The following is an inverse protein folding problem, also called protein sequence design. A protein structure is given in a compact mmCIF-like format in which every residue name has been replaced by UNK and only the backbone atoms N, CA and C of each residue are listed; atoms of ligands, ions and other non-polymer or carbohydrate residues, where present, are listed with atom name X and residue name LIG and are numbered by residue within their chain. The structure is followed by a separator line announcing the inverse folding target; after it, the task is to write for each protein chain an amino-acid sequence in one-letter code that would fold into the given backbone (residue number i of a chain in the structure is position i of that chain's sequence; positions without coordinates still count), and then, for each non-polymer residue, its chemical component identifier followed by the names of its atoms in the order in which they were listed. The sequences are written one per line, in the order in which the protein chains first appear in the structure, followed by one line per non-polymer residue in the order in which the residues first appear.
data_IF_766360932876
#
_entry.id   IF_766360932876
#
_cell.length_a   1.000
_cell.length_b   1.000
_cell.length_c   1.000
_cell.angle_alpha   90.00
_cell.angle_beta   90.00
_cell.angle_gamma   90.00
#
_symmetry.space_group_name_H-M   'P 1'
#
loop_
_entity.id
_entity.type
_entity.pdbx_description
1 polymer ?
#
# COMPACT_ATOMS: atom_id res chain seq x y z
N UNK A 1 -0.58 -22.23 0.82
CA UNK A 1 -0.57 -21.69 -0.31
C UNK A 1 -1.60 -20.90 -0.66
N UNK A 2 -1.10 -19.70 -1.50
CA UNK A 2 -2.38 -18.58 -1.82
C UNK A 2 -3.14 -19.43 -3.20
N UNK A 3 -4.42 -19.42 -2.85
CA UNK A 3 -5.02 -20.14 -3.93
C UNK A 3 -5.60 -18.99 -5.12
N UNK A 4 -5.12 -18.95 -6.00
CA UNK A 4 -5.68 -18.07 -7.57
C UNK A 4 -7.24 -17.90 -7.56
N UNK A 5 -7.70 -17.46 -8.10
CA UNK A 5 -9.04 -17.74 -8.50
C UNK A 5 -9.21 -18.44 -9.84
N UNK A 6 -7.75 -17.82 -10.86
CA UNK A 6 -7.58 -18.69 -11.99
C UNK A 6 -5.91 -18.66 -11.48
N UNK A 7 -5.95 -19.77 -12.96
CA UNK A 7 -4.38 -20.55 -12.82
C UNK A 7 -2.99 -19.26 -12.80
N UNK A 8 -3.48 -18.78 -13.52
CA UNK A 8 -2.30 -17.35 -13.55
C UNK A 8 -2.07 -16.40 -12.24
N UNK A 9 -3.09 -16.74 -11.49
CA UNK A 9 -2.98 -16.00 -10.23
C UNK A 9 -1.98 -16.97 -9.18
N UNK A 10 -2.78 -17.93 -9.42
CA UNK A 10 -2.32 -19.25 -8.33
C UNK A 10 -0.43 -19.46 -8.68
N UNK A 11 -0.54 -19.53 -10.33
CA UNK A 11 1.40 -19.38 -10.73
C UNK A 11 2.07 -18.12 -10.05
N UNK A 12 2.13 -17.41 -10.21
CA UNK A 12 2.65 -15.81 -9.95
C UNK A 12 2.04 -15.99 -8.39
N UNK A 13 1.48 -16.47 -7.27
CA UNK A 13 1.40 -16.71 -5.52
C UNK A 13 2.45 -17.51 -5.77
N UNK A 14 2.47 -18.72 -6.14
CA UNK A 14 3.64 -19.44 -5.89
C UNK A 14 4.94 -19.03 -6.05
N UNK A 15 5.27 -18.30 -7.42
CA UNK A 15 6.21 -18.20 -8.07
C UNK A 15 6.82 -16.91 -7.33
N UNK A 16 6.05 -15.98 -6.70
CA UNK A 16 6.41 -14.99 -5.85
C UNK A 16 7.86 -15.38 -4.52
N UNK A 17 6.53 -16.53 -3.84
CA UNK A 17 7.32 -16.76 -2.43
C UNK A 17 8.35 -17.57 -2.97
N UNK A 18 8.70 -18.71 -3.95
CA UNK A 18 9.89 -19.05 -4.74
C UNK A 18 10.85 -17.64 -4.78
N UNK A 19 10.99 -16.80 -5.71
CA UNK A 19 11.58 -15.76 -5.84
C UNK A 19 12.18 -14.84 -4.56
N UNK A 20 10.91 -14.76 -3.80
CA UNK A 20 11.67 -14.13 -2.47
C UNK A 20 12.27 -15.70 -1.12
N UNK A 21 12.33 -16.63 -0.76
CA UNK A 21 12.59 -17.99 -0.60
C UNK A 21 14.12 -18.37 -0.90
N UNK A 22 14.08 -18.03 -2.26
CA UNK A 22 15.61 -18.83 -3.11
C UNK A 22 15.71 -18.13 -4.08
N UNK A 23 17.05 -18.51 -4.38
CA UNK A 23 17.77 -17.58 -5.48
C UNK A 23 17.92 -17.32 -6.79
N UNK A 24 16.29 -18.46 -7.28
CA UNK A 24 15.71 -18.50 -8.34
C UNK A 24 15.63 -16.90 -9.23
N UNK A 25 15.84 -16.45 -10.43
CA UNK A 25 15.36 -15.30 -10.99
C UNK A 25 14.19 -15.07 -12.05
N UNK A 26 13.95 -13.99 -12.28
CA UNK A 26 12.76 -13.86 -13.25
C UNK A 26 13.66 -14.73 -14.52
N UNK A 27 14.64 -14.31 -14.68
CA UNK A 27 15.31 -14.25 -16.22
C UNK A 27 15.46 -15.90 -16.10
N UNK A 28 15.66 -16.95 -15.30
CA UNK A 28 15.25 -18.45 -15.47
C UNK A 28 14.21 -18.98 -15.63
N UNK A 29 13.20 -18.51 -15.01
CA UNK A 29 11.25 -18.24 -15.36
C UNK A 29 11.31 -18.25 -16.91
N UNK A 30 11.99 -17.50 -17.29
CA UNK A 30 11.92 -16.77 -18.88
C UNK A 30 12.53 -17.54 -19.61
N UNK A 31 13.54 -18.81 -19.31
CA UNK A 31 14.15 -19.47 -19.78
C UNK A 31 13.03 -21.34 -20.07
N UNK A 32 12.71 -21.20 -18.71
CA UNK A 32 11.87 -22.12 -18.99
C UNK A 32 10.23 -22.02 -19.11
N UNK A 33 9.93 -21.09 -19.94
CA UNK A 33 8.99 -20.97 -21.33
C UNK A 33 7.46 -20.06 -20.24
N UNK A 34 8.13 -19.53 -18.99
CA UNK A 34 6.85 -18.83 -18.57
C UNK A 34 6.76 -17.45 -19.54
N UNK A 35 4.69 -17.29 -19.60
CA UNK A 35 4.48 -15.95 -20.52
C UNK A 35 4.89 -14.95 -19.91
N UNK A 36 5.05 -13.85 -21.10
CA UNK A 36 5.58 -12.52 -20.66
C UNK A 36 4.27 -12.01 -19.62
N UNK A 37 3.09 -12.16 -19.62
CA UNK A 37 2.06 -11.63 -18.49
C UNK A 37 2.29 -12.36 -17.09
N UNK A 38 3.15 -13.51 -17.31
CA UNK A 38 3.37 -14.12 -15.75
C UNK A 38 4.53 -13.00 -15.27
N UNK A 39 5.47 -13.16 -15.80
CA UNK A 39 6.95 -12.48 -15.99
C UNK A 39 7.20 -11.01 -15.10
N UNK A 40 6.03 -10.18 -16.07
CA UNK A 40 5.80 -8.90 -15.74
C UNK A 40 5.15 -8.89 -14.32
N UNK A 41 4.33 -9.66 -14.29
CA UNK A 41 3.34 -9.60 -12.99
C UNK A 41 4.71 -9.95 -11.58
N UNK A 42 5.32 -11.14 -12.11
CA UNK A 42 6.30 -11.48 -11.03
C UNK A 42 8.19 -9.91 -10.78
N UNK A 43 8.16 -9.71 -11.98
CA UNK A 43 9.01 -8.44 -11.80
C UNK A 43 8.25 -7.09 -11.21
N UNK A 44 6.86 -6.25 -11.17
CA UNK A 44 6.11 -5.99 -10.26
C UNK A 44 6.05 -6.55 -9.00
N UNK A 45 5.80 -7.73 -8.40
CA UNK A 45 5.59 -8.07 -7.35
C UNK A 45 7.25 -8.52 -6.39
N UNK A 46 8.49 -8.01 -6.98
CA UNK A 46 9.83 -8.47 -6.39
C UNK A 46 10.09 -7.10 -6.31
N UNK A 47 10.24 -6.91 -4.83
CA UNK A 47 10.73 -5.56 -4.19
C UNK A 47 12.19 -5.42 -4.62
N UNK A 48 12.83 -3.96 -4.95
CA UNK A 48 13.68 -3.57 -5.48
C UNK A 48 14.81 -3.21 -4.00
N UNK A 49 15.97 -3.34 -4.11
CA UNK A 49 16.62 -2.76 -3.34
C UNK A 49 16.71 -1.11 -2.74
N UNK A 50 16.59 -0.43 -3.79
CA UNK A 50 15.61 0.92 -3.27
C UNK A 50 14.12 0.99 -2.30
N UNK A 51 13.75 0.24 -2.44
CA UNK A 51 12.64 0.04 -2.13
C UNK A 51 12.24 -0.54 -0.80
N UNK A 52 13.27 -1.19 -0.25
CA UNK A 52 13.59 -2.15 1.35
C UNK A 52 13.51 -1.17 2.18
N UNK A 53 13.42 -0.28 2.49
CA UNK A 53 13.15 0.77 3.37
C UNK A 53 12.04 1.62 3.53
N UNK A 54 10.88 1.45 2.23
CA UNK A 54 9.64 2.43 2.04
C UNK A 54 8.54 1.58 1.23
N UNK A 55 8.30 1.20 2.31
CA UNK A 55 7.06 -0.03 1.52
C UNK A 55 5.68 0.29 0.80
N UNK A 56 5.66 1.55 1.11
CA UNK A 56 4.40 2.36 0.54
C UNK A 56 4.70 2.48 -1.17
N UNK A 57 6.40 2.83 -1.47
CA UNK A 57 6.81 2.91 -2.42
C UNK A 57 6.56 1.92 -3.77
N UNK A 58 7.08 0.91 -2.61
CA UNK A 58 6.48 -0.46 -3.35
C UNK A 58 5.12 -0.71 -4.14
N UNK A 59 4.19 -0.43 -2.89
CA UNK A 59 2.63 -0.40 -3.02
C UNK A 59 2.29 0.42 -4.35
N UNK A 60 2.76 1.73 -4.06
CA UNK A 60 2.60 2.74 -5.23
C UNK A 60 2.91 2.35 -6.78
N UNK A 61 4.17 1.61 -6.73
CA UNK A 61 4.90 0.97 -8.04
C UNK A 61 3.99 0.30 -8.31
N UNK A 62 3.18 -0.73 -7.56
CA UNK A 62 2.14 -1.55 -7.97
C UNK A 62 0.78 -0.94 -8.75
N UNK A 63 0.22 0.23 -7.62
CA UNK A 63 -0.78 0.87 -8.25
C UNK A 63 -0.51 0.96 -9.69
N UNK A 64 0.82 1.71 -9.94
CA UNK A 64 0.73 2.63 -11.04
C UNK A 64 1.49 2.32 -12.13
N UNK A 65 2.04 0.71 -11.87
CA UNK A 65 2.01 -0.03 -13.10
C UNK A 65 0.74 -0.56 -13.99
N UNK A 66 -0.61 -0.39 -13.13
CA UNK A 66 -2.18 -0.97 -14.03
C UNK A 66 -1.84 -2.68 -14.17
N UNK A 67 -1.16 -3.30 -13.75
CA UNK A 67 -0.98 -4.86 -13.47
C UNK A 67 -2.27 -5.53 -12.51
N UNK A 68 -3.16 -5.54 -13.10
CA UNK A 68 -4.34 -6.57 -12.40
C UNK A 68 -3.66 -7.41 -11.43
N UNK A 69 -3.01 -7.94 -12.70
CA UNK A 69 -2.12 -9.62 -11.96
C UNK A 69 -1.70 -9.34 -10.21
N UNK A 70 -0.58 -8.64 -10.57
CA UNK A 70 0.32 -8.37 -9.79
C UNK A 70 -0.45 -7.46 -8.56
N UNK A 71 -2.10 -6.40 -8.85
CA UNK A 71 -2.61 -6.28 -7.53
C UNK A 71 -3.27 -7.26 -7.04
N UNK A 72 -3.61 -8.10 -7.59
CA UNK A 72 -4.39 -9.00 -7.28
C UNK A 72 -3.75 -10.21 -6.15
N UNK A 73 -2.68 -10.48 -7.08
CA UNK A 73 -1.80 -11.12 -6.26
C UNK A 73 -1.03 -10.29 -4.78
N UNK A 74 -0.75 -9.36 -4.58
CA UNK A 74 -0.64 -8.73 -3.49
C UNK A 74 -1.40 -8.46 -2.60
N UNK A 75 -2.76 -8.28 -3.17
CA UNK A 75 -3.90 -8.05 -1.48
C UNK A 75 -4.18 -9.52 -1.29
N UNK A 76 -4.10 -10.78 -1.92
CA UNK A 76 -3.80 -11.88 -1.07
C UNK A 76 -2.74 -12.39 -0.61
N UNK A 77 -2.00 -11.96 -0.96
CA UNK A 77 -0.42 -12.23 0.03
C UNK A 77 -0.85 -11.49 1.21
N UNK A 78 -1.17 -10.29 1.58
CA UNK A 78 -1.88 -9.47 2.33
C UNK A 78 -2.86 -9.85 3.38
N UNK A 79 -3.60 -10.31 2.53
CA UNK A 79 -4.82 -11.10 3.38
C UNK A 79 -4.42 -12.21 3.94
N UNK A 80 -3.36 -13.30 3.47
CA UNK A 80 -2.81 -13.99 3.81
C UNK A 80 -1.80 -14.05 5.03
N UNK A 81 -1.38 -13.46 5.23
CA UNK A 81 -0.32 -12.34 6.10
C UNK A 81 -0.84 -12.14 7.15
N UNK A 82 -2.40 -11.03 7.20
CA UNK A 82 -3.20 -10.50 8.42
C UNK A 82 -4.10 -11.86 8.63
N UNK A 83 -4.12 -13.00 8.45
CA UNK A 83 -5.03 -14.17 9.08
C UNK A 83 -4.48 -14.30 10.21
N UNK A 84 -5.22 -14.56 11.40
CA UNK A 84 -5.06 -14.21 13.21
C UNK A 84 -3.94 -15.55 13.64
N UNK A 85 -3.95 -16.96 12.40
CA UNK A 85 -3.76 -17.75 12.46
C UNK A 85 -1.33 -18.10 12.30
N UNK A 86 -1.66 -16.65 11.89
CA UNK A 86 -0.42 -16.45 11.66
C UNK A 86 0.64 -15.32 12.66
N UNK A 87 0.25 -15.05 13.46
CA UNK A 87 0.49 -14.12 14.69
C UNK A 87 1.45 -14.62 15.63
N UNK A 88 2.76 -14.59 15.67
CA UNK A 88 3.38 -15.30 16.45
C UNK A 88 2.62 -15.59 18.02
N UNK A 89 3.40 -16.46 18.93
CA UNK A 89 2.24 -16.07 20.55
C UNK A 89 2.80 -15.24 20.80
N UNK A 90 3.68 -14.23 20.94
CA UNK A 90 4.62 -13.62 21.79
C UNK A 90 4.68 -12.20 20.43
N UNK A 91 3.47 -11.42 20.03
CA UNK A 91 3.64 -10.49 19.64
C UNK A 91 4.77 -8.93 20.02
N UNK A 92 5.78 -8.87 18.64
CA UNK A 92 6.23 -7.51 18.76
C UNK A 92 5.76 -6.21 18.23
N UNK A 93 6.36 -5.23 18.83
CA UNK A 93 6.03 -3.98 18.71
C UNK A 93 6.16 -4.07 16.68
N UNK A 94 6.76 -4.14 16.39
CA UNK A 94 7.07 -4.62 15.00
C UNK A 94 6.34 -5.18 14.32
N UNK A 95 5.69 -6.39 15.08
CA UNK A 95 4.07 -7.34 14.20
C UNK A 95 2.89 -6.16 14.04
N UNK A 96 2.59 -5.34 15.12
CA UNK A 96 1.47 -4.39 15.06
C UNK A 96 1.87 -3.11 14.01
N UNK A 97 3.15 -2.61 13.58
CA UNK A 97 3.50 -2.29 12.88
C UNK A 97 3.48 -2.61 11.32
N UNK A 98 3.34 -3.60 11.01
CA UNK A 98 3.19 -4.53 10.15
C UNK A 98 1.73 -4.36 9.63
N UNK A 99 1.03 -4.69 10.88
CA UNK A 99 -0.37 -4.51 10.62
C UNK A 99 -0.88 -3.41 9.77
N UNK A 100 -0.61 -2.30 10.77
CA UNK A 100 -1.36 -1.23 10.17
C UNK A 100 -1.04 -0.95 8.66
N UNK A 101 0.64 -1.16 8.50
CA UNK A 101 0.83 -0.98 6.55
C UNK A 101 0.59 -1.64 6.10
N UNK A 102 0.25 -3.01 6.62
CA UNK A 102 -0.79 -3.72 5.83
C UNK A 102 -2.64 -3.35 5.37
N UNK A 103 -3.06 -3.02 6.63
CA UNK A 103 -4.35 -2.26 6.40
C UNK A 103 -4.29 -1.29 5.20
N UNK A 104 -3.45 -0.25 5.82
CA UNK A 104 -3.36 0.59 5.07
C UNK A 104 -2.91 0.57 3.18
N UNK A 105 -1.91 -0.76 3.54
CA UNK A 105 -1.94 -1.11 1.82
C UNK A 105 -2.70 -1.57 0.87
N UNK A 106 -3.82 -2.28 1.79
CA UNK A 106 -4.68 -3.25 1.59
C UNK A 106 -6.37 -2.09 1.04
N UNK A 107 -6.24 -1.02 1.87
CA UNK A 107 -6.76 0.41 1.39
C UNK A 107 -6.56 0.90 0.20
N UNK A 108 -5.17 1.03 -0.38
CA UNK A 108 -4.40 1.59 -1.37
C UNK A 108 -4.70 0.52 -2.99
N UNK A 109 -4.69 -0.15 -2.43
CA UNK A 109 -4.38 -1.50 -3.67
C UNK A 109 -6.28 -1.75 -4.06
N UNK A 110 -7.45 -2.15 -2.95
CA UNK A 110 -8.52 -1.69 -3.33
C UNK A 110 -9.85 -0.55 -3.79
N UNK A 111 -9.02 0.29 -3.05
CA UNK A 111 -9.81 1.42 -3.95
C UNK A 111 -9.53 1.72 -5.29
N UNK A 112 -10.55 2.82 -6.15
CA UNK A 112 -10.50 3.04 -7.69
C UNK A 112 -8.82 3.75 -7.90
N UNK A 113 -8.20 3.61 -8.78
CA UNK A 113 -7.39 4.23 -9.04
C UNK A 113 -8.21 5.93 -9.28
N UNK A 114 -7.27 6.61 -8.89
CA UNK A 114 -8.07 8.16 -8.65
C UNK A 114 -9.27 9.08 -7.97
N UNK A 115 -8.51 10.00 -7.23
CA UNK A 115 -9.27 11.01 -6.58
C UNK A 115 -9.39 11.32 -5.00
N UNK A 116 -8.80 12.36 -4.68
CA UNK A 116 -8.35 12.82 -3.09
C UNK A 116 -9.41 12.66 -2.55
N UNK A 117 -8.67 12.34 -0.98
CA UNK A 117 -9.43 12.31 0.13
C UNK A 117 -7.94 13.21 0.89
N UNK A 118 -8.51 14.57 0.60
CA UNK A 118 -8.00 15.86 1.98
C UNK A 118 -8.14 15.11 3.40
N UNK A 119 -7.11 15.23 3.90
CA UNK A 119 -6.50 14.39 5.31
C UNK A 119 -7.77 16.25 6.28
N UNK A 120 -8.87 15.31 6.56
CA UNK A 120 -9.21 16.01 7.16
C UNK A 120 -8.87 16.36 8.78
N UNK A 121 -7.77 17.22 8.63
CA UNK A 121 -7.40 17.66 10.10
C UNK A 121 -8.85 17.78 10.97
N UNK A 122 -8.43 16.67 12.37
CA UNK A 122 -9.41 17.21 13.66
C UNK A 122 -8.98 18.55 14.02
N UNK A 123 -10.78 18.98 13.90
CA UNK A 123 -11.29 20.74 14.26
C UNK A 123 -10.65 20.23 15.44
N UNK A 124 -9.96 21.00 16.38
CA UNK A 124 -9.50 21.47 18.14
C UNK A 124 -10.60 21.73 17.94
N UNK A 125 -11.90 21.29 18.92
CA UNK A 125 -12.53 22.21 19.60
C UNK A 125 -11.96 22.79 20.60
N UNK A 126 -12.58 24.09 20.81
CA UNK A 126 -12.46 25.13 22.33
C UNK A 126 -11.50 26.10 21.79
N UNK A 127 -10.77 27.45 21.89
CA UNK A 127 -10.15 28.13 23.08
C UNK A 127 -10.25 29.25 22.06
N UNK A 128 -10.59 30.45 22.67
CA UNK A 128 -10.51 32.30 22.51
C UNK A 128 -11.12 32.22 21.16
N UNK A 129 -12.68 32.81 21.81
CA UNK A 129 -13.05 33.70 22.91
C UNK A 129 -12.60 35.33 22.92
N UNK A 130 -13.51 36.13 21.38
CA UNK A 130 -13.44 36.90 21.51
C UNK A 130 -13.97 38.39 20.77
N UNK A 131 -15.04 38.97 20.73
CA UNK A 131 -15.98 39.84 19.94
C UNK A 131 -15.11 40.56 19.25
N UNK A 132 -15.12 41.13 18.20
CA UNK A 132 -15.25 42.15 17.67
C UNK A 132 -16.20 43.37 17.55
N UNK A 133 -16.25 44.58 18.44
CA UNK A 133 -17.20 45.58 18.12
C UNK A 133 -17.13 46.11 16.71
N UNK A 134 -18.24 46.34 16.39
CA UNK A 134 -18.42 47.23 15.53
C UNK A 134 -18.52 48.66 16.00
N UNK A 135 -17.69 49.24 15.16
CA UNK A 135 -17.68 50.51 15.64
C UNK A 135 -17.72 51.65 14.09
N UNK A 136 -18.57 51.95 13.35
CA UNK A 136 -18.71 52.59 12.69
C UNK A 136 -19.01 54.10 14.10
N UNK A 137 -17.22 54.73 13.20
CA UNK A 137 -17.32 56.78 14.36
C UNK A 137 -16.39 57.24 13.19
N UNK A 138 -16.96 58.20 12.71
CA UNK A 138 -16.46 59.16 12.33
C UNK A 138 -15.73 59.83 13.10
N UNK A 139 -14.78 60.81 11.75
CA UNK A 139 -13.92 62.07 12.70
C UNK A 139 -12.10 62.00 12.47
N UNK A 140 -11.85 62.86 11.51
CA UNK A 140 -10.13 63.81 11.48
C UNK A 140 -10.15 64.21 11.97
N UNK A 141 -8.74 64.63 12.00
CA UNK A 141 -7.48 65.61 12.38
C UNK A 141 -6.76 65.56 11.28
N UNK A 142 -7.02 66.61 10.29
CA UNK A 142 -5.87 67.55 10.03
C UNK A 142 -4.15 67.68 10.31
N UNK A 143 -3.23 68.03 9.30
CA UNK A 143 -1.98 68.52 9.46
C UNK A 143 -2.17 69.98 10.12
#
# INVERSE_FOLDING_TARGET
MLEGKNEKESIVGVLHDVLEDTKVTVVELCMLGYSKKILDALKILTKRPDEKNNYFSFIGRIIKSGNELARVVKIRDIENNTKESRFPKNPTENDFTRRDEYEKALKLLSGPPEGGQELETPKTSEFWGSEVPDSSGEDGFHN
#
